data_IF_660002856657
#
_entry.id   IF_660002856657
#
_cell.length_a   1.000
_cell.length_b   1.000
_cell.length_c   1.000
_cell.angle_alpha   90.00
_cell.angle_beta   90.00
_cell.angle_gamma   90.00
#
_symmetry.space_group_name_H-M   'P 1'
#
loop_
_entity.id
_entity.type
_entity.pdbx_description
1 polymer ?
#
# COMPACT_ATOMS: atom_id res chain seq x y z
N UNK A 1 -5.75 -5.28 -4.02
CA UNK A 1 -4.62 -4.97 -3.72
C UNK A 1 -3.47 -5.06 -4.40
N UNK A 2 -2.28 -3.89 -3.98
CA UNK A 2 -1.22 -3.76 -5.36
C UNK A 2 0.08 -4.76 -4.67
N UNK A 3 0.47 -5.64 -5.46
CA UNK A 3 1.80 -6.64 -4.95
C UNK A 3 2.95 -6.07 -5.04
N UNK A 4 3.34 -5.45 -6.13
CA UNK A 4 5.00 -4.62 -6.14
C UNK A 4 4.30 -3.54 -7.31
N UNK A 5 4.51 -2.40 -6.92
CA UNK A 5 5.04 -1.14 -7.21
C UNK A 5 6.61 -0.69 -7.55
N UNK A 6 7.07 -1.20 -8.94
CA UNK A 6 8.51 -1.17 -9.09
C UNK A 6 8.35 0.59 -10.13
N UNK A 7 9.57 1.36 -9.81
CA UNK A 7 9.78 2.41 -10.75
C UNK A 7 11.39 2.30 -11.16
N UNK A 8 11.60 2.61 -12.03
CA UNK A 8 12.88 2.50 -12.81
C UNK A 8 13.75 3.85 -11.99
N UNK A 9 14.95 3.18 -11.59
CA UNK A 9 16.31 4.24 -11.02
C UNK A 9 16.10 6.15 -11.06
N UNK A 10 16.01 5.97 -13.17
CA UNK A 10 16.45 7.60 -13.23
C UNK A 10 14.79 8.43 -12.99
N UNK A 11 13.63 7.39 -12.61
CA UNK A 11 12.30 8.19 -11.88
C UNK A 11 12.39 7.93 -10.54
N UNK A 12 13.01 7.31 -9.89
CA UNK A 12 12.93 7.19 -8.33
C UNK A 12 12.99 9.03 -7.95
N UNK A 13 12.25 9.15 -6.67
CA UNK A 13 12.04 10.84 -6.06
C UNK A 13 11.11 11.61 -6.74
N UNK A 14 10.94 11.30 -7.63
CA UNK A 14 9.64 12.27 -8.19
C UNK A 14 8.73 11.71 -8.17
N UNK A 15 7.97 10.75 -7.44
CA UNK A 15 7.10 10.74 -6.53
C UNK A 15 5.73 9.75 -7.45
N UNK A 16 6.56 9.49 -8.69
CA UNK A 16 5.49 8.67 -9.90
C UNK A 16 4.94 7.54 -9.73
N UNK A 17 5.55 6.51 -8.84
CA UNK A 17 4.67 4.92 -8.21
C UNK A 17 3.67 6.05 -7.28
N UNK A 18 4.34 6.54 -6.47
CA UNK A 18 2.95 6.78 -5.58
C UNK A 18 1.57 7.76 -6.46
N UNK A 19 1.79 8.56 -7.30
CA UNK A 19 0.83 9.19 -7.79
C UNK A 19 0.22 7.88 -8.78
N UNK A 20 1.15 7.30 -9.41
CA UNK A 20 0.49 5.73 -10.30
C UNK A 20 -0.49 4.99 -9.43
N UNK A 21 -0.09 4.70 -8.03
CA UNK A 21 -0.61 3.28 -7.22
C UNK A 21 -2.16 4.51 -7.16
N UNK A 22 -1.67 5.71 -7.12
CA UNK A 22 -3.23 6.42 -6.53
C UNK A 22 -4.21 6.82 -7.53
N UNK A 23 -3.69 6.47 -9.27
CA UNK A 23 -4.53 7.10 -9.96
C UNK A 23 -5.45 5.17 -10.42
N UNK A 24 -4.58 4.03 -9.55
CA UNK A 24 -4.91 2.51 -10.29
C UNK A 24 -6.41 2.63 -8.47
N UNK A 25 -6.04 3.18 -7.52
CA UNK A 25 -6.85 3.21 -6.65
C UNK A 25 -7.98 3.66 -7.11
N UNK A 26 -7.99 4.64 -7.35
CA UNK A 26 -9.31 5.81 -8.04
C UNK A 26 -9.99 4.77 -9.09
N UNK A 27 -9.23 5.00 -9.69
CA UNK A 27 -9.74 4.04 -11.30
C UNK A 27 -10.55 2.33 -10.78
N UNK A 28 -10.01 1.99 -9.56
CA UNK A 28 -11.10 0.90 -9.11
C UNK A 28 -12.15 1.16 -8.23
N UNK A 29 -11.89 2.54 -7.34
CA UNK A 29 -12.65 2.69 -6.57
C UNK A 29 -13.98 3.77 -7.60
N UNK A 30 -13.98 3.84 -8.62
CA UNK A 30 -14.88 5.00 -9.79
C UNK A 30 -16.18 3.23 -10.00
N UNK A 31 -14.89 2.10 -9.86
CA UNK A 31 -15.84 0.59 -10.33
C UNK A 31 -16.43 0.03 -9.36
N UNK A 32 -16.25 1.17 -7.99
CA UNK A 32 -17.20 0.55 -6.70
C UNK A 32 -15.85 -0.60 -6.06
N UNK A 33 -14.89 -0.96 -6.57
CA UNK A 33 -13.74 -1.92 -5.53
C UNK A 33 -13.55 -0.69 -4.82
N UNK A 34 -12.72 -1.90 -3.79
CA UNK A 34 -12.24 -1.07 -2.54
C UNK A 34 -10.42 -1.80 -2.57
N UNK A 35 -9.89 -0.36 -2.68
CA UNK A 35 -8.38 -0.61 -2.81
C UNK A 35 -7.50 -0.63 -1.86
N UNK A 36 -6.73 -1.87 -1.53
CA UNK A 36 -5.94 -1.72 -0.17
C UNK A 36 -4.24 -1.49 -0.79
N UNK A 37 -3.74 -1.10 -0.08
CA UNK A 37 -1.84 -1.15 -0.28
C UNK A 37 -1.44 -1.40 1.38
N UNK A 38 -0.37 -2.27 0.75
CA UNK A 38 0.54 -2.75 2.25
C UNK A 38 2.22 -1.86 1.72
N UNK A 39 2.81 -1.70 2.18
CA UNK A 39 3.92 -1.19 2.14
C UNK A 39 4.72 -1.07 3.40
N UNK A 40 6.21 -1.45 3.05
CA UNK A 40 7.15 -0.84 4.47
C UNK A 40 8.24 -0.03 3.66
N UNK A 41 7.66 0.89 2.47
CA UNK A 41 8.59 1.74 1.51
C UNK A 41 8.37 3.22 2.12
N UNK A 42 9.52 3.78 3.28
CA UNK A 42 9.38 4.76 4.00
C UNK A 42 9.05 6.14 3.03
N UNK A 43 8.92 6.35 2.01
CA UNK A 43 8.72 7.08 1.15
C UNK A 43 6.97 7.06 1.14
N UNK A 44 6.76 6.21 0.93
CA UNK A 44 5.57 5.76 0.16
C UNK A 44 4.51 5.79 1.35
N UNK A 45 5.00 5.32 2.57
CA UNK A 45 4.10 5.44 4.19
C UNK A 45 4.06 6.70 4.27
N UNK A 46 5.11 7.55 4.19
CA UNK A 46 5.46 8.56 4.77
C UNK A 46 4.14 10.11 3.46
N UNK A 47 4.50 9.25 2.37
CA UNK A 47 3.31 10.18 1.17
C UNK A 47 2.05 9.57 1.39
N UNK A 48 1.49 8.70 1.82
CA UNK A 48 0.19 8.18 2.35
C UNK A 48 -0.32 8.62 3.37
N UNK A 49 0.38 8.77 4.79
CA UNK A 49 0.32 9.43 5.77
C UNK A 49 -0.50 10.87 5.81
N UNK A 50 0.32 12.14 4.70
CA UNK A 50 -0.14 13.25 4.35
C UNK A 50 -0.97 13.60 3.79
N UNK A 51 -1.56 12.19 3.36
CA UNK A 51 -2.90 12.37 2.02
C UNK A 51 -3.74 12.04 2.64
N UNK A 52 -4.82 13.17 2.70
CA UNK A 52 -6.23 12.47 3.18
C UNK A 52 -7.28 11.50 1.96
N UNK A 53 -6.33 10.85 1.54
CA UNK A 53 -6.96 9.78 -0.08
C UNK A 53 -6.50 8.56 0.74
N UNK A 54 -6.14 8.71 1.61
CA UNK A 54 -5.24 7.65 2.43
C UNK A 54 -5.63 7.37 3.73
N UNK A 55 -6.30 6.08 4.58
CA UNK A 55 -6.85 5.67 5.31
C UNK A 55 -5.60 4.82 5.69
N UNK A 56 -4.81 4.89 6.60
CA UNK A 56 -3.98 3.86 7.65
C UNK A 56 -4.99 2.88 8.38
N UNK A 57 -4.11 1.78 8.25
CA UNK A 57 -5.06 0.89 8.97
C UNK A 57 -4.67 -0.03 10.10
N UNK A 58 -5.53 -0.35 10.71
CA UNK A 58 -4.26 -1.53 12.06
C UNK A 58 -3.68 -2.04 11.34
N UNK A 59 -2.17 -2.36 12.10
CA UNK A 59 -1.39 -3.12 11.78
C UNK A 59 -1.66 -4.70 11.91
N UNK A 60 -1.55 -5.14 10.92
CA UNK A 60 -1.98 -6.51 10.64
C UNK A 60 -0.76 -7.46 12.28
N UNK A 61 -1.07 -8.41 12.74
CA UNK A 61 -0.33 -9.01 14.01
C UNK A 61 0.59 -10.39 13.44
N UNK A 62 0.06 -10.62 11.91
CA UNK A 62 0.30 -11.92 11.38
C UNK A 62 0.51 -11.58 10.22
N UNK A 63 1.12 -12.29 9.34
CA UNK A 63 1.21 -12.21 7.59
C UNK A 63 0.80 -13.32 7.42
N UNK A 64 -0.20 -13.96 6.55
CA UNK A 64 -0.38 -14.80 5.95
C UNK A 64 0.16 -15.31 5.37
N UNK A 65 0.76 -16.50 5.41
CA UNK A 65 1.85 -17.17 4.30
C UNK A 65 1.05 -18.50 4.42
N UNK A 66 0.80 -18.80 2.77
CA UNK A 66 0.94 -20.41 2.77
C UNK A 66 1.95 -21.39 2.68
N UNK A 67 3.33 -20.88 2.47
CA UNK A 67 4.75 -21.35 2.45
C UNK A 67 4.92 -21.99 3.38
N UNK A 68 5.39 -23.50 3.39
CA UNK A 68 5.83 -24.05 4.74
C UNK A 68 7.55 -23.69 4.75
N UNK A 69 8.44 -23.58 4.00
CA UNK A 69 9.62 -23.44 3.83
C UNK A 69 9.89 -22.69 5.33
N UNK A 70 11.66 -23.60 5.41
CA UNK A 70 12.23 -23.05 6.43
C UNK A 70 12.99 -22.00 6.81
N UNK A 71 12.67 -21.18 6.04
CA UNK A 71 13.04 -19.62 5.82
C UNK A 71 12.19 -18.93 5.90
N UNK A 72 10.71 -19.32 6.00
CA UNK A 72 9.72 -18.43 6.40
C UNK A 72 9.48 -18.70 7.62
N UNK A 73 10.05 -18.41 8.60
CA UNK A 73 10.09 -18.77 10.03
C UNK A 73 9.64 -17.51 10.57
N UNK A 74 8.27 -17.43 11.37
CA UNK A 74 7.14 -16.66 12.26
C UNK A 74 7.95 -15.34 12.36
N UNK A 75 8.97 -15.43 12.75
CA UNK A 75 9.97 -14.27 13.59
C UNK A 75 10.51 -13.22 12.23
N UNK A 76 10.53 -13.89 11.19
CA UNK A 76 11.32 -13.52 9.78
C UNK A 76 10.09 -12.82 9.30
N UNK A 77 8.73 -13.09 9.03
CA UNK A 77 7.27 -12.77 8.71
C UNK A 77 6.68 -12.01 10.01
N UNK A 78 7.48 -11.20 11.04
CA UNK A 78 6.37 -10.51 11.60
C UNK A 78 6.58 -9.13 11.43
N UNK A 79 5.35 -8.44 10.95
CA UNK A 79 4.63 -7.28 10.01
C UNK A 79 5.40 -6.22 10.77
N UNK A 80 5.87 -6.24 12.39
CA UNK A 80 6.24 -5.46 13.19
C UNK A 80 7.96 -4.77 12.41
N UNK A 81 8.89 -6.49 12.11
CA UNK A 81 9.89 -6.01 12.28
C UNK A 81 10.29 -5.78 10.39
N UNK A 82 9.22 -6.09 9.54
CA UNK A 82 9.13 -6.00 8.42
C UNK A 82 9.09 -4.35 7.66
N UNK A 83 8.64 -3.74 9.16
CA UNK A 83 7.62 -2.18 8.69
C UNK A 83 6.28 -2.05 7.90
N UNK A 84 5.92 -3.10 7.90
CA UNK A 84 4.64 -3.18 7.16
C UNK A 84 3.80 -2.01 7.85
N UNK A 85 3.17 -1.50 6.79
CA UNK A 85 1.77 -0.58 7.22
C UNK A 85 0.77 -0.85 5.94
N UNK A 86 -0.38 -1.11 6.29
CA UNK A 86 -1.63 -1.22 5.34
C UNK A 86 -1.82 0.65 5.42
N UNK A 87 -2.63 1.04 4.21
CA UNK A 87 -3.64 1.38 3.79
C UNK A 87 -4.92 1.25 3.10
N UNK A 88 -5.94 1.69 3.19
CA UNK A 88 -6.93 1.82 2.20
C UNK A 88 -7.25 3.25 1.94
N UNK A 89 -7.82 2.59 0.58
CA UNK A 89 -7.72 3.97 -0.22
C UNK A 89 -9.20 4.55 -0.10
N UNK A 90 -9.13 6.07 0.22
CA UNK A 90 -10.73 6.86 0.02
C UNK A 90 -11.13 7.97 -0.85
N UNK A 91 -11.26 7.21 -1.78
CA UNK A 91 -11.85 8.40 -2.55
C UNK A 91 -12.23 9.82 -2.60
N UNK A 92 -11.89 11.00 -2.60
CA UNK A 92 -12.50 12.25 -2.97
C UNK A 92 -14.14 11.88 -3.70
N UNK A 93 -14.96 12.95 -2.35
CA UNK A 93 -16.24 12.66 -2.46
C UNK A 93 -16.25 13.42 -3.54
N UNK A 94 -17.23 12.47 -5.08
CA UNK A 94 -17.39 12.81 -5.78
C UNK A 94 -18.52 13.36 -5.81
N UNK A 95 -18.78 14.89 -6.14
CA UNK A 95 -20.13 15.55 -6.02
C UNK A 95 -20.81 15.39 -7.68
N UNK A 96 -21.70 14.24 -7.44
CA UNK A 96 -22.29 14.20 -8.43
C UNK A 96 -23.24 15.56 -9.18
N UNK A 97 -22.69 15.56 -10.89
CA UNK A 97 -22.83 17.15 -11.21
C UNK A 97 -24.05 16.65 -11.76
#
# INVERSE_FOLDING_TARGET
MEHRLVVLPDFQGLSIGARMSEWVAQHLADQGYRYRSVSSHPALISYRDRSPRWQRQARARKLHTSSTRWNQRKDTLDPRRLGLVSFEYTPPMQILA
#
